data_IF_882155516486
#
_entry.id   IF_882155516486
#
_cell.length_a   1.000
_cell.length_b   1.000
_cell.length_c   1.000
_cell.angle_alpha   90.00
_cell.angle_beta   90.00
_cell.angle_gamma   90.00
#
_symmetry.space_group_name_H-M   'P 1'
#
loop_
_entity.id
_entity.type
_entity.pdbx_description
1 polymer ?
#
# COMPACT_ATOMS: atom_id res chain seq x y z
N UNK A 1 87.38 -43.10 4.56
CA UNK A 1 85.99 -43.63 3.69
C UNK A 1 85.23 -43.95 4.86
N UNK A 2 84.11 -42.58 5.19
CA UNK A 2 83.08 -42.82 6.06
C UNK A 2 81.90 -41.42 4.90
N UNK A 3 80.97 -41.82 4.83
CA UNK A 3 80.30 -41.04 3.76
C UNK A 3 79.41 -39.82 4.25
N UNK A 4 79.13 -38.78 2.91
CA UNK A 4 78.54 -37.18 3.59
C UNK A 4 77.18 -38.28 3.72
N UNK A 5 76.74 -37.45 4.86
CA UNK A 5 75.19 -37.10 5.22
C UNK A 5 74.32 -36.01 4.41
N UNK A 6 73.58 -36.11 3.48
CA UNK A 6 72.46 -35.88 2.77
C UNK A 6 71.88 -34.65 3.89
N UNK A 7 71.63 -33.57 3.31
CA UNK A 7 70.68 -32.19 3.40
C UNK A 7 69.22 -32.61 3.41
N UNK A 8 68.85 -32.61 4.03
CA UNK A 8 66.69 -32.77 4.23
C UNK A 8 66.35 -31.53 3.31
N UNK A 9 65.67 -32.07 2.32
CA UNK A 9 64.95 -30.68 1.47
C UNK A 9 63.66 -29.72 2.47
N UNK A 10 63.46 -28.94 2.13
CA UNK A 10 62.64 -28.00 2.89
C UNK A 10 60.96 -28.50 2.25
N UNK A 11 60.50 -28.96 2.87
CA UNK A 11 59.01 -29.16 2.28
C UNK A 11 58.27 -27.76 2.28
N UNK A 12 57.72 -27.36 1.29
CA UNK A 12 56.82 -26.15 1.52
C UNK A 12 55.02 -26.65 2.20
N UNK A 13 54.90 -25.72 3.32
CA UNK A 13 53.88 -25.42 3.11
C UNK A 13 52.69 -25.52 2.60
N UNK A 14 51.43 -25.38 2.24
CA UNK A 14 50.76 -24.68 1.80
C UNK A 14 49.50 -23.85 2.72
N UNK A 15 49.59 -22.51 2.68
CA UNK A 15 48.45 -21.77 3.56
C UNK A 15 47.16 -22.11 4.08
N UNK A 16 46.49 -22.89 4.66
CA UNK A 16 45.20 -23.07 4.49
C UNK A 16 44.62 -21.85 5.73
N UNK A 17 43.87 -21.03 4.74
CA UNK A 17 43.12 -20.29 5.33
C UNK A 17 41.97 -20.81 6.03
N UNK A 18 42.00 -21.03 7.23
CA UNK A 18 40.94 -21.64 7.61
C UNK A 18 40.00 -20.23 7.99
N UNK A 19 38.47 -19.85 7.47
CA UNK A 19 37.83 -19.02 7.90
C UNK A 19 37.03 -19.52 8.08
N UNK A 20 36.70 -19.77 9.71
CA UNK A 20 35.34 -20.69 10.15
C UNK A 20 34.75 -20.28 9.76
N UNK A 21 33.59 -21.23 8.84
CA UNK A 21 32.45 -21.52 8.32
C UNK A 21 31.70 -21.44 9.58
N UNK A 22 30.78 -20.89 9.68
CA UNK A 22 29.62 -20.75 10.73
C UNK A 22 29.11 -21.90 10.72
N UNK A 23 29.02 -22.80 11.91
CA UNK A 23 28.59 -24.00 12.23
C UNK A 23 27.14 -24.49 11.81
N UNK A 24 26.86 -25.16 11.10
CA UNK A 24 25.49 -25.42 10.64
C UNK A 24 24.08 -24.86 11.38
N UNK A 25 24.15 -25.04 12.60
CA UNK A 25 23.38 -24.62 14.23
C UNK A 25 23.17 -23.24 13.61
N UNK A 26 23.71 -22.24 13.60
CA UNK A 26 23.40 -20.41 13.56
C UNK A 26 22.85 -20.62 12.13
N UNK A 27 23.25 -21.01 10.91
CA UNK A 27 22.31 -20.44 9.87
C UNK A 27 20.96 -21.09 9.80
N UNK A 28 20.65 -22.29 10.94
CA UNK A 28 19.66 -22.60 11.26
C UNK A 28 18.34 -22.17 12.02
N UNK A 29 19.49 -21.52 13.15
CA UNK A 29 18.76 -20.64 14.33
C UNK A 29 18.51 -19.26 13.73
N UNK A 30 19.24 -18.90 12.73
CA UNK A 30 18.84 -17.58 12.26
C UNK A 30 17.74 -17.91 11.33
N UNK A 31 17.72 -18.86 10.78
CA UNK A 31 16.15 -19.18 9.99
C UNK A 31 15.16 -19.28 10.59
N UNK A 32 15.52 -20.01 11.54
CA UNK A 32 14.24 -20.16 12.56
C UNK A 32 13.53 -19.30 13.29
N UNK A 33 14.67 -18.04 13.63
CA UNK A 33 14.33 -16.73 14.53
C UNK A 33 13.57 -15.83 13.60
N UNK A 34 13.81 -16.19 12.24
CA UNK A 34 13.17 -15.66 11.04
C UNK A 34 11.70 -16.18 10.60
N UNK A 35 10.79 -16.59 11.65
CA UNK A 35 9.40 -16.31 11.46
C UNK A 35 8.85 -15.59 10.42
N UNK A 36 8.62 -15.78 9.10
CA UNK A 36 7.93 -14.90 7.92
C UNK A 36 6.45 -15.27 8.86
N UNK A 37 6.32 -13.98 9.81
CA UNK A 37 4.95 -14.32 10.36
C UNK A 37 4.16 -13.46 8.64
N UNK A 38 3.43 -14.04 8.05
CA UNK A 38 2.32 -13.66 7.31
C UNK A 38 2.59 -11.93 7.81
N UNK A 39 2.55 -11.04 7.36
CA UNK A 39 2.63 -9.78 7.33
C UNK A 39 1.00 -8.89 7.19
N UNK A 40 0.65 -8.59 8.36
CA UNK A 40 -0.63 -7.84 8.12
C UNK A 40 -0.94 -6.83 7.57
N UNK A 41 -1.56 -6.39 6.28
CA UNK A 41 -1.60 -5.69 5.29
C UNK A 41 -2.07 -4.09 5.77
N UNK A 42 -2.33 -4.56 7.01
CA UNK A 42 -2.93 -2.93 7.57
C UNK A 42 -1.94 -2.40 8.64
N UNK A 43 -1.25 -3.51 9.26
CA UNK A 43 -0.71 -3.32 10.99
C UNK A 43 0.88 -3.39 10.15
N UNK A 44 1.34 -4.19 10.00
CA UNK A 44 2.86 -4.85 9.83
C UNK A 44 3.37 -4.01 8.64
N UNK A 45 2.36 -3.72 7.70
CA UNK A 45 2.76 -2.95 6.34
C UNK A 45 3.17 -1.93 6.79
N UNK A 46 3.99 -1.26 6.41
CA UNK A 46 5.22 0.32 6.69
C UNK A 46 4.19 1.34 5.56
N UNK A 47 3.64 2.38 6.00
CA UNK A 47 3.09 3.52 5.23
C UNK A 47 3.76 4.14 4.07
N UNK A 48 5.39 4.33 4.34
CA UNK A 48 6.44 4.27 3.39
C UNK A 48 7.73 6.00 3.95
N UNK A 49 8.49 6.12 3.76
CA UNK A 49 9.35 6.90 4.17
C UNK A 49 9.69 8.03 2.79
N UNK A 50 8.50 8.27 2.43
CA UNK A 50 8.00 9.32 1.70
C UNK A 50 6.87 10.02 2.39
N UNK A 51 6.32 9.31 2.86
CA UNK A 51 4.93 10.24 3.77
C UNK A 51 4.96 11.15 4.41
N UNK A 52 3.60 11.77 3.98
CA UNK A 52 2.95 11.86 3.32
C UNK A 52 2.18 11.65 2.00
N UNK A 53 3.46 12.07 1.74
CA UNK A 53 3.25 12.66 -0.34
C UNK A 53 3.12 11.59 -0.99
N UNK A 54 4.03 10.71 -0.51
CA UNK A 54 4.01 9.18 -1.33
C UNK A 54 4.10 8.36 -0.09
N UNK A 55 2.93 7.31 -0.23
CA UNK A 55 2.46 6.45 1.04
C UNK A 55 2.81 5.18 0.03
N UNK A 56 2.83 3.63 0.85
CA UNK A 56 2.51 2.67 0.10
C UNK A 56 0.60 2.72 0.13
N UNK A 57 0.19 2.16 -0.83
CA UNK A 57 -1.35 1.63 -0.82
C UNK A 57 -1.56 0.23 -1.47
N UNK A 58 -2.28 -0.52 -0.41
CA UNK A 58 -2.94 -1.86 -1.00
C UNK A 58 -3.76 -1.88 -1.14
N UNK A 59 -3.57 -2.46 -2.49
CA UNK A 59 -5.00 -2.73 -3.46
C UNK A 59 -6.29 -3.56 -2.93
N UNK A 60 -7.71 -3.35 -2.94
CA UNK A 60 -8.57 -3.84 -2.30
C UNK A 60 -8.88 -4.40 -3.89
N UNK A 61 -9.38 -3.39 -4.64
CA UNK A 61 -10.08 -3.85 -5.56
C UNK A 61 -9.32 -3.02 -6.98
N UNK A 62 -9.64 -4.26 -7.81
CA UNK A 62 -9.05 -4.17 -9.07
C UNK A 62 -9.65 -3.40 -10.01
N UNK A 63 -9.35 -1.87 -10.86
CA UNK A 63 -10.27 -1.22 -11.47
C UNK A 63 -10.74 -2.10 -13.17
N UNK A 64 -12.25 -1.82 -13.17
CA UNK A 64 -12.83 -2.65 -13.71
C UNK A 64 -14.05 -3.63 -12.80
N UNK A 65 -13.63 -3.84 -12.04
CA UNK A 65 -14.18 -5.17 -10.87
C UNK A 65 -15.33 -4.57 -10.60
N UNK A 66 -16.54 -5.45 -10.54
CA UNK A 66 -18.06 -5.27 -10.10
C UNK A 66 -17.69 -5.79 -8.48
N UNK A 67 -17.42 -6.54 -7.94
CA UNK A 67 -16.99 -7.11 -6.77
C UNK A 67 -15.97 -6.77 -5.98
N UNK A 68 -17.12 -5.75 -4.66
CA UNK A 68 -16.14 -4.91 -3.79
C UNK A 68 -15.56 -6.04 -2.90
N UNK A 69 -14.47 -5.95 -2.75
CA UNK A 69 -13.62 -6.85 -2.11
C UNK A 69 -13.09 -5.30 -0.98
N UNK A 70 -13.02 -5.70 0.42
CA UNK A 70 -12.42 -5.52 1.23
C UNK A 70 -11.49 -5.96 2.02
N UNK A 71 -10.29 -5.39 3.28
CA UNK A 71 -9.69 -5.95 4.04
C UNK A 71 -10.26 -6.27 5.09
N UNK A 72 -10.12 -8.08 5.78
CA UNK A 72 -10.70 -8.54 6.96
C UNK A 72 -9.76 -8.30 7.70
N UNK A 73 -10.35 -6.92 8.48
CA UNK A 73 -9.31 -6.58 9.76
C UNK A 73 -8.69 -7.62 11.08
N UNK A 74 -9.68 -8.02 11.11
CA UNK A 74 -9.16 -9.83 11.77
C UNK A 74 -7.98 -10.53 11.22
N UNK A 75 -8.07 -10.79 10.39
CA UNK A 75 -7.04 -12.04 9.40
C UNK A 75 -6.21 -11.18 9.00
N UNK A 76 -6.43 -10.23 8.30
CA UNK A 76 -5.61 -9.42 7.47
C UNK A 76 -5.70 -9.85 6.01
N UNK A 77 -6.33 -11.37 5.63
CA UNK A 77 -7.13 -11.80 4.58
C UNK A 77 -8.05 -10.72 3.50
N UNK A 78 -7.88 -10.43 1.86
CA UNK A 78 -9.22 -10.10 1.18
C UNK A 78 -10.09 -10.84 1.26
N UNK A 79 -11.27 -10.18 1.86
CA UNK A 79 -12.59 -10.95 1.21
C UNK A 79 -13.32 -10.53 0.01
N UNK A 80 -14.27 -10.88 0.23
CA UNK A 80 -15.74 -10.32 -0.63
C UNK A 80 -16.74 -9.55 -0.16
N UNK A 81 -17.26 -8.91 0.30
CA UNK A 81 -18.19 -7.79 0.92
C UNK A 81 -18.85 -8.07 0.14
N UNK A 82 -19.17 -8.18 -1.19
CA UNK A 82 -20.57 -7.39 -1.70
C UNK A 82 -19.97 -7.77 -3.67
N UNK A 83 -20.80 -8.05 -4.29
CA UNK A 83 -20.92 -7.33 -5.23
C UNK A 83 -21.76 -6.95 -5.93
N UNK A 84 -21.50 -5.58 -6.47
CA UNK A 84 -22.48 -4.17 -6.47
C UNK A 84 -24.03 -4.31 -7.53
N UNK A 85 -24.86 -4.02 -7.06
CA UNK A 85 -25.89 -4.48 -7.49
C UNK A 85 -26.01 -3.85 -8.93
N UNK A 86 -25.57 -2.00 -8.97
CA UNK A 86 -25.47 -1.63 -10.15
C UNK A 86 -24.73 -1.97 -11.41
N UNK A 87 -24.70 -2.25 -12.79
CA UNK A 87 -24.21 -2.35 -14.20
C UNK A 87 -22.92 -1.12 -14.09
N UNK A 88 -22.49 -0.73 -12.67
CA UNK A 88 -21.29 -0.31 -12.63
C UNK A 88 -20.40 -1.31 -12.16
N UNK A 89 -18.52 -0.95 -12.61
CA UNK A 89 -17.36 -1.10 -12.00
C UNK A 89 -16.62 0.18 -11.61
N UNK A 90 -15.68 -0.31 -10.94
CA UNK A 90 -14.69 0.66 -10.27
C UNK A 90 -13.99 1.32 -11.28
N UNK A 91 -14.18 2.50 -11.66
CA UNK A 91 -13.47 3.10 -12.79
C UNK A 91 -11.54 2.89 -12.47
N UNK A 92 -11.32 2.96 -11.28
CA UNK A 92 -9.94 2.80 -11.04
C UNK A 92 -9.27 2.02 -9.88
N UNK A 93 -8.19 1.48 -9.64
CA UNK A 93 -7.61 0.59 -8.37
C UNK A 93 -8.08 1.39 -7.14
N UNK A 94 -8.41 0.68 -6.60
CA UNK A 94 -9.10 1.20 -5.03
C UNK A 94 -8.81 0.43 -3.92
N UNK A 95 -8.25 1.10 -2.60
CA UNK A 95 -7.77 0.57 -1.48
C UNK A 95 -7.94 1.41 -0.57
N UNK A 96 -6.75 1.20 0.50
CA UNK A 96 -6.35 1.90 1.56
C UNK A 96 -5.05 1.88 1.68
N UNK A 97 -4.93 3.07 2.91
CA UNK A 97 -3.54 3.37 3.25
C UNK A 97 -3.18 2.67 4.41
N UNK A 98 -2.09 1.65 4.66
CA UNK A 98 -1.47 0.53 5.93
C UNK A 98 -1.52 1.87 6.94
N UNK A 99 -1.29 1.46 8.50
CA UNK A 99 -1.39 1.87 9.35
C UNK A 99 -1.84 3.41 9.93
N UNK A 100 -2.92 3.67 9.15
CA UNK A 100 -3.69 4.72 9.33
C UNK A 100 -5.04 4.25 9.63
N UNK A 101 -6.26 4.60 10.53
CA UNK A 101 -7.35 5.05 11.46
C UNK A 101 -8.40 6.16 11.00
N UNK A 102 -9.45 6.00 10.64
CA UNK A 102 -10.08 6.99 10.27
C UNK A 102 -11.47 6.71 11.64
N UNK A 103 -12.39 7.80 11.73
CA UNK A 103 -13.49 8.15 12.71
C UNK A 103 -14.16 6.65 12.60
N UNK A 104 -14.82 5.90 11.66
CA UNK A 104 -15.71 5.14 10.83
C UNK A 104 -14.51 3.34 11.81
N UNK A 105 -13.79 3.83 12.28
CA UNK A 105 -12.52 2.31 12.58
C UNK A 105 -12.08 1.93 11.15
N UNK A 106 -11.93 2.14 10.18
CA UNK A 106 -11.43 1.53 8.95
C UNK A 106 -10.07 2.58 8.50
N UNK A 107 -9.22 1.98 8.14
CA UNK A 107 -8.07 2.63 7.45
C UNK A 107 -8.49 4.04 6.02
N UNK A 108 -7.36 4.80 5.65
CA UNK A 108 -7.77 5.59 4.90
C UNK A 108 -7.83 5.10 3.98
N UNK A 109 -9.11 5.37 2.95
CA UNK A 109 -8.71 5.47 1.62
C UNK A 109 -8.92 5.99 0.64
N UNK A 110 -8.25 4.69 -0.33
CA UNK A 110 -7.40 5.65 -2.01
C UNK A 110 -7.86 5.20 -2.76
N UNK A 111 -8.26 5.92 -4.02
CA UNK A 111 -8.60 5.60 -5.51
C UNK A 111 -7.23 5.98 -6.07
N UNK A 112 -6.62 5.00 -6.80
CA UNK A 112 -5.46 4.73 -7.54
C UNK A 112 -5.42 5.04 -9.34
N UNK A 113 -5.28 6.00 -9.44
CA UNK A 113 -5.34 5.95 -10.99
C UNK A 113 -3.74 5.96 -11.55
N UNK A 114 -3.51 4.93 -12.60
CA UNK A 114 -2.63 4.47 -13.15
C UNK A 114 -3.47 3.58 -14.77
N UNK A 115 -2.37 3.32 -15.12
CA UNK A 115 -2.81 2.22 -16.62
C UNK A 115 -3.38 1.07 -16.83
N UNK A 116 -2.62 0.50 -15.56
CA UNK A 116 -2.84 -0.77 -15.77
C UNK A 116 -3.67 -1.59 -14.46
N UNK A 117 -4.70 -2.61 -14.10
CA UNK A 117 -5.80 -3.04 -13.02
C UNK A 117 -4.51 -3.42 -11.76
N UNK A 118 -4.69 -3.69 -10.87
CA UNK A 118 -3.79 -4.54 -9.86
C UNK A 118 -4.50 -5.25 -9.08
N UNK A 119 -3.73 -6.77 -8.68
CA UNK A 119 -4.48 -7.57 -8.37
C UNK A 119 -4.80 -7.34 -6.62
N UNK A 120 -5.93 -7.80 -6.08
CA UNK A 120 -6.14 -7.83 -4.92
C UNK A 120 -5.25 -8.14 -3.66
N UNK A 121 -4.62 -7.19 -2.92
CA UNK A 121 -3.82 -7.75 -1.89
C UNK A 121 -2.73 -7.34 -2.17
N UNK A 122 -2.36 -6.87 -3.59
CA UNK A 122 -0.96 -6.40 -3.83
C UNK A 122 -0.54 -4.92 -3.58
N UNK A 123 0.64 -4.37 -3.00
CA UNK A 123 0.52 -2.94 -2.67
C UNK A 123 1.33 -1.95 -3.43
N UNK A 124 1.31 -1.00 -3.94
CA UNK A 124 2.19 -0.28 -4.66
C UNK A 124 2.16 1.27 -3.74
N UNK A 125 3.06 2.12 -4.51
CA UNK A 125 3.76 3.47 -4.17
C UNK A 125 2.62 4.21 -4.82
N UNK A 126 1.46 5.00 -3.98
CA UNK A 126 1.12 6.15 -4.42
C UNK A 126 1.18 7.62 -3.79
N UNK A 127 1.36 8.25 -5.14
CA UNK A 127 1.20 9.89 -4.55
C UNK A 127 -0.11 10.73 -4.52
N UNK A 128 -0.72 11.19 -3.26
CA UNK A 128 -1.91 12.03 -3.15
C UNK A 128 -1.50 12.94 -4.25
N UNK A 129 -2.53 13.20 -4.85
CA UNK A 129 -3.15 14.67 -5.90
C UNK A 129 -4.32 15.37 -5.70
N UNK A 130 -5.35 14.64 -4.14
CA UNK A 130 -6.50 15.50 -4.42
C UNK A 130 -7.19 14.60 -2.75
N UNK A 131 -8.32 15.01 -2.68
CA UNK A 131 -9.31 14.36 -1.43
C UNK A 131 -10.46 14.50 -2.50
N UNK A 132 -11.29 13.58 -2.07
CA UNK A 132 -13.21 13.46 -2.61
C UNK A 132 -14.00 13.47 -1.02
N UNK A 133 -14.11 14.63 -0.47
CA UNK A 133 -14.90 14.51 0.65
C UNK A 133 -16.08 14.49 0.45
N UNK A 134 -16.67 13.25 1.36
CA UNK A 134 -17.56 12.45 1.37
C UNK A 134 -18.43 12.31 2.56
N UNK A 135 -19.52 12.39 2.59
CA UNK A 135 -20.48 12.16 4.01
C UNK A 135 -21.44 10.57 3.42
N UNK A 136 -21.05 9.73 4.07
CA UNK A 136 -21.34 8.33 4.02
C UNK A 136 -22.38 8.29 5.47
N UNK A 137 -23.89 8.06 5.52
CA UNK A 137 -24.57 7.61 6.40
C UNK A 137 -24.27 8.89 7.90
N UNK A 138 -24.11 10.09 7.11
CA UNK A 138 -24.01 10.86 8.41
C UNK A 138 -21.80 11.07 8.82
N UNK A 139 -21.74 10.42 8.68
CA UNK A 139 -20.38 10.07 9.39
C UNK A 139 -19.48 10.22 7.87
N UNK A 140 -18.11 11.09 8.21
CA UNK A 140 -16.70 12.21 7.65
C UNK A 140 -16.65 10.61 6.66
N UNK A 141 -16.01 10.33 5.77
CA UNK A 141 -15.66 9.18 4.74
C UNK A 141 -15.00 9.67 3.56
N UNK A 142 -13.95 10.88 4.22
CA UNK A 142 -12.88 11.57 2.80
C UNK A 142 -11.95 10.60 1.83
N UNK A 143 -12.30 10.19 1.10
CA UNK A 143 -11.38 9.56 0.50
C UNK A 143 -10.20 10.18 -0.70
N UNK A 144 -8.91 9.76 -0.67
CA UNK A 144 -7.74 10.45 -1.07
C UNK A 144 -7.51 9.60 -2.92
N UNK A 145 -7.56 10.67 -3.32
CA UNK A 145 -7.61 10.44 -4.83
C UNK A 145 -5.78 10.96 -5.22
N UNK A 146 -5.36 9.71 -5.83
CA UNK A 146 -3.33 9.28 -5.81
C UNK A 146 -3.58 8.77 -7.50
N UNK A 147 -2.30 9.06 -7.70
CA UNK A 147 -1.39 8.15 -8.79
C UNK A 147 -0.35 7.68 -8.47
N UNK A 148 -0.17 6.20 -8.91
CA UNK A 148 0.88 5.45 -9.20
C UNK A 148 2.12 6.10 -9.10
N UNK A 149 3.10 6.30 -8.32
CA UNK A 149 4.32 6.96 -8.66
C UNK A 149 5.35 6.24 -9.43
N UNK A 150 4.97 4.99 -9.45
CA UNK A 150 5.82 4.23 -10.71
C UNK A 150 5.31 3.67 -12.03
N UNK A 151 3.90 4.97 -12.28
CA UNK A 151 3.81 4.98 -13.67
C UNK A 151 3.97 5.78 -14.23
N UNK A 152 5.06 5.66 -15.47
CA UNK A 152 5.25 6.88 -16.39
C UNK A 152 4.08 7.50 -16.66
N UNK A 153 2.77 7.09 -17.48
CA UNK A 153 1.96 7.80 -17.74
C UNK A 153 1.24 9.08 -16.51
N UNK A 154 1.47 8.59 -15.49
CA UNK A 154 0.63 8.88 -14.11
C UNK A 154 1.81 9.65 -13.21
N UNK A 155 2.89 9.25 -13.23
CA UNK A 155 3.59 9.98 -12.37
C UNK A 155 3.96 11.23 -11.99
N UNK A 156 3.61 12.15 -13.02
CA UNK A 156 4.00 13.04 -13.62
C UNK A 156 2.76 14.50 -12.69
N UNK A 157 1.68 13.90 -12.51
CA UNK A 157 0.64 14.88 -12.05
C UNK A 157 0.94 14.95 -10.86
N UNK A 158 1.18 16.15 -10.13
CA UNK A 158 1.04 16.97 -8.79
C UNK A 158 -0.10 17.00 -8.43
N UNK A 159 -1.20 17.77 -9.12
CA UNK A 159 -2.79 17.54 -8.81
C UNK A 159 -3.87 17.53 -9.49
N UNK A 160 -5.07 17.13 -9.07
CA UNK A 160 -6.52 16.76 -9.42
C UNK A 160 -7.28 17.76 -10.44
N UNK A 161 -6.49 18.77 -10.47
CA UNK A 161 -6.70 19.46 -11.83
C UNK A 161 -6.21 19.42 -13.05
N UNK A 162 -4.87 18.75 -13.19
CA UNK A 162 -4.05 18.47 -14.27
C UNK A 162 -4.84 17.43 -15.03
N UNK A 163 -5.66 16.44 -14.32
CA UNK A 163 -6.19 15.74 -14.91
C UNK A 163 -7.71 16.06 -16.52
N UNK A 164 -7.61 15.18 -16.95
CA UNK A 164 -8.80 15.67 -18.04
C UNK A 164 -10.36 15.50 -17.36
N UNK A 165 -11.08 16.94 -17.48
CA UNK A 165 -11.99 17.07 -17.00
C UNK A 165 -13.39 15.80 -16.91
N UNK A 166 -13.33 15.00 -17.70
CA UNK A 166 -13.67 14.15 -18.07
C UNK A 166 -13.62 12.90 -17.08
N UNK A 167 -12.68 13.02 -17.10
CA UNK A 167 -10.98 11.66 -15.44
C UNK A 167 -12.36 12.02 -13.98
N UNK A 168 -12.32 13.36 -14.26
CA UNK A 168 -12.78 13.97 -12.77
C UNK A 168 -14.73 13.57 -12.65
N UNK A 169 -15.55 13.68 -14.13
CA UNK A 169 -17.25 13.62 -13.84
C UNK A 169 -17.02 12.14 -13.76
N UNK A 170 -16.18 11.15 -14.70
CA UNK A 170 -16.21 9.67 -14.39
C UNK A 170 -16.30 9.50 -12.63
N UNK A 171 -14.95 9.90 -12.34
CA UNK A 171 -14.67 9.22 -10.69
C UNK A 171 -16.17 10.08 -9.92
N UNK A 172 -16.59 11.15 -9.90
CA UNK A 172 -17.05 11.87 -9.48
C UNK A 172 -18.58 11.01 -9.50
N UNK A 173 -19.13 10.75 -10.66
CA UNK A 173 -20.43 9.70 -10.98
C UNK A 173 -20.63 8.41 -10.44
N UNK A 174 -19.18 7.51 -10.41
CA UNK A 174 -18.86 6.51 -9.73
C UNK A 174 -19.24 6.41 -8.35
N UNK A 175 -18.89 7.69 -7.60
CA UNK A 175 -19.13 7.37 -5.98
C UNK A 175 -20.80 7.97 -5.82
N UNK A 176 -20.92 8.79 -6.62
CA UNK A 176 -22.84 9.22 -6.43
C UNK A 176 -23.37 7.99 -7.07
N UNK A 177 -23.32 7.83 -7.77
CA UNK A 177 -23.67 6.34 -8.47
C UNK A 177 -23.71 4.99 -7.29
N UNK A 178 -22.67 4.31 -6.65
CA UNK A 178 -22.24 3.59 -5.66
C UNK A 178 -23.25 3.90 -4.30
N UNK A 179 -23.34 5.01 -3.80
CA UNK A 179 -23.37 5.82 -2.83
C UNK A 179 -24.85 5.61 -2.65
N UNK A 180 -25.79 6.52 -3.82
CA UNK A 180 -27.27 6.53 -4.07
C UNK A 180 -27.71 5.29 -3.51
N UNK A 181 -27.08 4.03 -4.43
CA UNK A 181 -28.06 2.74 -4.43
C UNK A 181 -27.91 2.28 -3.04
N UNK A 182 -27.05 2.69 -1.88
CA UNK A 182 -26.76 2.30 -0.69
C UNK A 182 -27.53 3.06 -0.08
N UNK A 183 -27.85 4.60 -0.22
CA UNK A 183 -28.26 5.38 1.15
C UNK A 183 -29.64 5.54 0.76
N UNK A 184 -30.82 5.26 1.12
CA UNK A 184 -31.81 6.12 0.58
C UNK A 184 -31.95 7.52 1.04
N UNK A 185 -30.94 8.14 2.11
CA UNK A 185 -31.51 9.31 2.74
C UNK A 185 -30.07 10.01 2.27
N UNK A 186 -29.72 11.15 1.36
CA UNK A 186 -29.36 12.39 1.28
C UNK A 186 -28.22 12.19 1.31
N UNK A 187 -26.97 11.44 0.85
CA UNK A 187 -25.32 12.00 0.75
C UNK A 187 -25.30 12.55 -0.15
N UNK A 188 -23.94 14.01 0.60
CA UNK A 188 -23.78 15.02 -0.14
C UNK A 188 -22.53 15.22 -0.54
N UNK A 189 -22.32 15.05 -1.86
CA UNK A 189 -20.62 15.25 -2.12
C UNK A 189 -20.37 16.70 -2.47
N UNK A 190 -19.84 17.11 -1.57
CA UNK A 190 -19.40 18.35 -1.24
C UNK A 190 -18.32 19.08 -2.62
N UNK A 191 -18.23 19.90 -3.22
CA UNK A 191 -17.02 19.91 -4.26
C UNK A 191 -15.79 19.42 -4.50
N UNK A 192 -15.05 18.74 -5.29
CA UNK A 192 -13.63 18.14 -5.38
C UNK A 192 -13.12 19.56 -4.74
N UNK A 193 -12.28 19.79 -3.34
CA UNK A 193 -11.69 20.81 -3.12
C UNK A 193 -10.23 21.13 -3.32
N UNK A 194 -9.51 21.95 -3.64
CA UNK A 194 -8.20 21.72 -3.33
C UNK A 194 -7.85 21.44 -1.99
N UNK A 195 -7.45 20.34 -1.55
CA UNK A 195 -6.61 20.25 -0.50
C UNK A 195 -5.04 20.23 -1.04
N UNK A 196 -4.00 20.85 -1.43
CA UNK A 196 -2.91 21.62 -0.39
C UNK A 196 -2.67 20.89 0.31
N UNK A 197 -1.90 19.05 -0.32
CA UNK A 197 -1.52 17.79 0.58
C UNK A 197 -1.61 18.24 2.11
N UNK A 198 -2.87 17.78 2.70
CA UNK A 198 -3.03 18.55 4.06
C UNK A 198 -3.30 16.60 5.02
N UNK A 199 -2.11 15.94 4.07
CA UNK A 199 -2.18 14.78 5.21
C UNK A 199 -1.29 15.38 6.06
N UNK A 200 -0.09 16.17 5.96
CA UNK A 200 -0.11 16.91 7.08
C UNK A 200 -0.92 17.54 8.28
N UNK A 201 -1.94 17.71 8.18
CA UNK A 201 -3.11 18.37 9.25
C UNK A 201 -4.08 17.62 9.65
N UNK A 202 -4.80 16.53 8.60
CA UNK A 202 -5.65 15.79 8.61
C UNK A 202 -4.92 14.31 9.41
N UNK A 203 -3.53 13.91 9.94
CA UNK A 203 -2.93 13.52 10.56
C UNK A 203 -1.95 13.66 11.72
N UNK A 204 -1.84 15.22 11.48
CA UNK A 204 -0.63 16.02 12.76
C UNK A 204 -1.96 16.80 13.67
N UNK A 205 -2.78 17.02 13.14
CA UNK A 205 -3.24 17.80 14.34
C UNK A 205 -4.53 17.53 15.21
N UNK A 206 -5.40 16.52 14.60
CA UNK A 206 -6.54 15.78 15.17
C UNK A 206 -5.78 14.63 15.46
N UNK A 207 -6.62 14.53 16.44
CA UNK A 207 -5.85 13.00 17.68
C UNK A 207 -6.23 11.61 16.75
N UNK A 208 -6.06 11.69 15.56
CA UNK A 208 -5.52 10.55 14.72
C UNK A 208 -4.43 9.64 14.98
N UNK A 209 -4.63 8.21 16.37
CA UNK A 209 -3.45 7.59 16.56
C UNK A 209 -2.63 7.05 15.54
N UNK A 210 -1.62 7.64 15.02
CA UNK A 210 -0.64 6.86 14.44
C UNK A 210 -0.79 5.50 15.18
N UNK A 211 -1.29 4.59 15.02
CA UNK A 211 -1.16 2.85 15.55
C UNK A 211 0.94 3.11 15.93
N UNK A 212 1.29 2.87 16.94
CA UNK A 212 2.11 2.19 17.47
C UNK A 212 3.09 1.07 16.66
#
# INVERSE_FOLDING_TARGET
>A
MTPPIETPMKALLPHHSTHPHPPLNERILSSMTRRSVAAHPWHDLEIGPEAPKIFNCVIEISRGSKVKYELDKKTGLIKVDRVLYSSVVYPHNYGFIPRTLCEDNDPLDVLVIMQEPVLPGCFLRAKAIGVMPMIDQGEKDDKIIAVCADDPEYRHYNDIKELPPHRLAEIRRFFEDCILLYCSNGCILSQMSYCQIFVTSFCIHSSFCWLP
#
